data_IF_684187052084
#
_entry.id   IF_684187052084
#
_cell.length_a   1.000
_cell.length_b   1.000
_cell.length_c   1.000
_cell.angle_alpha   90.00
_cell.angle_beta   90.00
_cell.angle_gamma   90.00
#
_symmetry.space_group_name_H-M   'P 1'
#
loop_
_entity.id
_entity.type
_entity.pdbx_description
1 polymer ?
#
# COMPACT_ATOMS: atom_id res chain seq x y z
N UNK A 1 25.63 34.88 29.80
CA UNK A 1 24.63 35.62 29.80
C UNK A 1 23.99 35.53 28.53
N UNK A 2 24.02 33.93 27.92
CA UNK A 2 23.53 33.67 26.48
C UNK A 2 22.78 32.26 26.27
N UNK A 3 22.00 31.97 27.77
CA UNK A 3 21.55 30.75 27.50
C UNK A 3 20.20 31.24 28.36
N UNK A 4 19.19 32.46 28.12
CA UNK A 4 18.13 32.91 28.85
C UNK A 4 17.18 33.25 27.75
N UNK A 5 17.80 33.26 26.29
CA UNK A 5 16.59 33.62 25.42
C UNK A 5 16.23 33.14 24.34
N UNK A 6 16.30 31.95 24.66
CA UNK A 6 15.94 30.73 23.90
C UNK A 6 14.62 30.12 24.32
N UNK A 7 13.49 30.44 25.51
CA UNK A 7 12.59 29.89 26.09
C UNK A 7 11.16 30.72 25.77
N UNK A 8 11.34 31.99 24.87
CA UNK A 8 10.45 32.95 24.72
C UNK A 8 9.74 32.50 23.11
N UNK A 9 10.59 31.95 22.11
CA UNK A 9 10.41 31.58 20.76
C UNK A 9 9.50 31.04 20.05
N UNK A 10 8.97 29.95 21.10
CA UNK A 10 7.57 28.78 20.82
C UNK A 10 6.22 29.49 20.99
N UNK A 11 5.96 30.48 21.73
CA UNK A 11 4.94 31.78 21.74
C UNK A 11 4.23 32.65 21.15
N UNK A 12 4.99 32.95 19.46
CA UNK A 12 4.25 34.08 19.22
C UNK A 12 3.10 32.78 17.90
N UNK A 13 3.67 31.85 18.07
CA UNK A 13 2.30 30.63 17.50
C UNK A 13 1.00 30.34 18.15
N UNK A 14 1.18 30.93 19.26
CA UNK A 14 0.18 30.23 20.68
C UNK A 14 -1.28 31.32 21.05
N UNK A 15 -0.88 32.24 20.72
CA UNK A 15 -2.00 33.44 21.20
C UNK A 15 -3.37 33.97 20.07
N UNK A 16 -4.65 33.51 20.99
CA UNK A 16 -5.31 33.91 20.37
C UNK A 16 -6.29 34.21 19.00
N UNK A 17 -6.49 33.01 18.13
CA UNK A 17 -7.49 33.14 17.17
C UNK A 17 -8.90 31.96 17.27
N UNK A 18 -10.33 32.99 17.41
CA UNK A 18 -11.27 31.95 17.58
C UNK A 18 -11.21 30.86 16.23
N UNK A 19 -10.82 29.45 16.84
CA UNK A 19 -11.37 28.74 15.78
C UNK A 19 -12.89 28.77 14.52
N UNK A 20 -12.38 29.05 13.77
CA UNK A 20 -13.99 29.21 12.72
C UNK A 20 -14.28 27.68 12.04
N UNK A 21 -15.53 27.33 12.08
CA UNK A 21 -15.98 26.32 11.20
C UNK A 21 -16.76 26.59 10.15
N UNK A 22 -16.44 25.89 8.55
CA UNK A 22 -16.32 26.66 7.22
C UNK A 22 -17.55 25.54 6.78
N UNK A 23 -18.19 25.63 6.43
CA UNK A 23 -19.52 25.02 5.24
C UNK A 23 -18.45 24.91 4.14
N UNK A 24 -18.76 23.51 3.49
CA UNK A 24 -18.26 23.15 1.94
C UNK A 24 -18.43 24.28 1.00
N UNK A 25 -19.42 24.53 1.33
CA UNK A 25 -20.12 26.24 0.29
C UNK A 25 -19.00 27.11 0.27
N UNK A 26 -18.85 27.40 1.73
CA UNK A 26 -18.03 28.55 1.68
C UNK A 26 -16.85 28.54 2.00
N UNK A 27 -15.69 27.20 1.72
CA UNK A 27 -14.51 26.66 1.46
C UNK A 27 -14.84 27.15 -0.03
N UNK A 28 -15.22 26.56 -0.69
CA UNK A 28 -15.39 26.53 -2.77
C UNK A 28 -15.44 27.77 -2.82
N UNK A 29 -16.13 28.91 -2.23
CA UNK A 29 -16.50 30.09 -2.46
C UNK A 29 -15.45 31.20 -2.37
N UNK A 30 -14.65 30.81 -1.33
CA UNK A 30 -13.74 31.54 -0.48
C UNK A 30 -12.46 31.21 -1.42
N UNK A 31 -12.02 29.56 -1.38
CA UNK A 31 -10.91 29.14 -2.42
C UNK A 31 -10.65 29.45 -3.59
N UNK A 32 -11.88 29.30 -4.15
CA UNK A 32 -12.04 28.75 -5.79
C UNK A 32 -11.72 30.64 -6.11
N UNK A 33 -11.97 31.57 -5.66
CA UNK A 33 -11.51 33.46 -5.94
C UNK A 33 -10.53 33.61 -6.81
N UNK A 34 -10.73 33.34 -8.07
CA UNK A 34 -9.58 34.23 -8.84
C UNK A 34 -8.41 35.05 -7.98
N UNK A 35 -9.09 36.13 -7.18
CA UNK A 35 -8.16 37.11 -6.11
C UNK A 35 -6.94 35.89 -5.21
N UNK A 36 -7.50 35.05 -4.21
CA UNK A 36 -6.95 34.26 -3.50
C UNK A 36 -5.85 33.18 -4.39
N UNK A 37 -6.73 32.48 -5.44
CA UNK A 37 -5.49 31.72 -6.07
C UNK A 37 -4.40 32.75 -6.89
N UNK A 38 -4.63 33.51 -7.05
CA UNK A 38 -3.31 34.84 -7.57
C UNK A 38 -2.51 34.88 -6.23
N UNK A 39 -3.36 35.44 -5.41
CA UNK A 39 -2.69 36.02 -4.09
C UNK A 39 -1.94 34.69 -3.88
N UNK A 40 -2.09 32.98 -3.59
CA UNK A 40 -1.41 32.31 -3.32
C UNK A 40 -0.11 32.20 -4.06
N UNK A 41 0.05 32.12 -5.37
CA UNK A 41 0.90 32.15 -6.42
C UNK A 41 1.65 33.67 -5.95
N UNK A 42 1.47 34.39 -5.44
CA UNK A 42 2.53 36.00 -5.39
C UNK A 42 3.25 35.49 -3.85
N UNK A 43 2.63 34.98 -3.29
CA UNK A 43 2.48 34.81 -1.61
C UNK A 43 4.04 33.64 -1.60
N UNK A 44 3.63 32.29 -2.65
CA UNK A 44 4.49 31.35 -2.47
C UNK A 44 5.97 31.56 -3.42
N UNK A 45 5.65 32.62 -4.50
CA UNK A 45 6.81 33.33 -5.43
C UNK A 45 7.44 34.05 -4.47
N UNK A 46 6.90 34.80 -3.39
CA UNK A 46 7.65 35.87 -2.02
C UNK A 46 8.38 35.21 -0.97
N UNK A 47 8.24 34.09 -0.83
CA UNK A 47 8.58 33.20 0.29
C UNK A 47 10.28 32.89 -0.21
N UNK A 48 10.13 32.32 -2.09
CA UNK A 48 11.33 32.16 -2.52
C UNK A 48 12.64 33.03 -3.03
N UNK A 49 12.12 34.36 -2.95
CA UNK A 49 12.70 35.70 -3.13
C UNK A 49 12.82 36.30 -2.30
N UNK A 50 12.73 36.07 -1.19
CA UNK A 50 12.40 36.54 0.24
C UNK A 50 14.03 36.45 0.60
N UNK A 51 14.78 37.74 0.85
CA UNK A 51 16.54 37.83 1.57
C UNK A 51 16.27 36.96 2.91
N UNK A 52 15.11 37.02 3.87
CA UNK A 52 14.57 36.77 4.90
C UNK A 52 13.58 35.65 4.77
N UNK A 53 13.15 34.47 4.52
CA UNK A 53 12.09 33.39 4.04
C UNK A 53 11.44 33.36 5.77
N UNK A 54 12.10 33.39 6.68
CA UNK A 54 11.28 33.35 8.05
C UNK A 54 10.97 35.02 8.63
N UNK A 55 11.47 35.40 8.37
CA UNK A 55 10.67 36.84 8.42
C UNK A 55 9.56 36.90 7.19
N UNK A 56 9.66 36.94 6.43
CA UNK A 56 8.67 37.01 5.65
C UNK A 56 7.32 35.95 5.96
N UNK A 57 7.50 34.79 6.54
CA UNK A 57 6.22 33.93 6.75
C UNK A 57 5.74 34.62 8.45
N UNK A 58 6.69 34.67 8.98
CA UNK A 58 5.92 35.59 10.21
C UNK A 58 5.51 37.15 10.25
N UNK A 59 6.43 38.09 9.41
CA UNK A 59 5.34 39.13 8.48
C UNK A 59 3.85 38.84 8.29
N UNK A 60 3.95 37.84 6.99
CA UNK A 60 2.66 37.54 6.91
C UNK A 60 1.62 36.80 7.75
N UNK A 61 2.09 36.15 8.50
CA UNK A 61 0.92 35.40 9.32
C UNK A 61 0.56 36.74 10.58
N UNK A 62 1.64 37.28 11.06
CA UNK A 62 1.26 38.75 11.92
C UNK A 62 0.50 39.71 11.32
N UNK A 63 0.66 40.50 10.49
CA UNK A 63 -0.24 41.12 9.40
C UNK A 63 -1.32 40.92 8.85
N UNK A 64 -1.12 40.09 8.46
CA UNK A 64 -2.53 39.56 7.56
C UNK A 64 -3.73 38.68 8.73
N UNK A 65 -3.38 38.53 10.04
CA UNK A 65 -4.16 37.59 11.05
C UNK A 65 -5.45 38.71 11.00
N UNK A 66 -5.25 40.02 10.84
CA UNK A 66 -6.28 40.70 11.21
C UNK A 66 -7.39 41.54 10.22
N UNK A 67 -6.39 41.12 8.46
CA UNK A 67 -7.63 41.50 7.21
C UNK A 67 -7.64 40.37 6.63
N UNK A 68 -7.69 38.52 6.79
CA UNK A 68 -7.35 37.75 5.99
C UNK A 68 -8.41 36.51 6.95
N UNK A 69 -9.38 35.78 6.36
CA UNK A 69 -9.50 34.79 7.07
C UNK A 69 -8.82 33.92 7.92
N UNK A 70 -8.73 32.83 8.58
CA UNK A 70 -8.34 31.94 8.82
C UNK A 70 -8.15 31.01 7.74
N UNK A 71 -8.91 30.57 7.24
CA UNK A 71 -9.34 29.79 5.80
C UNK A 71 -7.43 30.09 4.62
N UNK A 72 -7.93 31.19 4.63
CA UNK A 72 -7.11 32.05 3.34
C UNK A 72 -5.80 31.84 3.73
N UNK A 73 -5.48 32.14 5.24
CA UNK A 73 -3.82 32.35 5.69
C UNK A 73 -3.43 30.44 5.38
N UNK A 74 -4.23 29.41 5.98
CA UNK A 74 -3.87 28.27 5.60
C UNK A 74 -3.88 27.42 5.09
N UNK A 75 -4.53 27.83 3.47
CA UNK A 75 -4.43 27.74 2.19
C UNK A 75 -3.26 28.58 1.48
N UNK A 76 -3.20 29.48 1.73
CA UNK A 76 -1.55 29.69 1.10
C UNK A 76 -0.38 29.48 1.72
N UNK A 77 -0.21 28.41 3.10
CA UNK A 77 0.76 28.14 3.97
C UNK A 77 0.86 26.73 3.47
N UNK A 78 -0.56 25.79 2.95
CA UNK A 78 -0.50 24.56 2.37
C UNK A 78 -0.37 24.86 0.88
N UNK A 79 -0.25 25.91 0.19
CA UNK A 79 0.15 25.83 -1.45
C UNK A 79 1.68 25.93 -0.98
N UNK A 80 2.26 26.72 -0.43
CA UNK A 80 4.15 26.88 0.07
C UNK A 80 4.37 25.03 0.58
N UNK A 81 3.88 24.65 1.60
CA UNK A 81 4.26 23.25 1.75
C UNK A 81 4.11 22.68 0.50
N UNK A 82 2.95 22.80 -0.48
CA UNK A 82 2.91 21.65 -1.82
C UNK A 82 4.52 21.71 -2.34
N UNK A 83 4.84 23.06 -2.57
CA UNK A 83 5.61 23.70 -3.64
C UNK A 83 7.32 23.33 -2.97
N UNK A 84 7.29 23.42 -1.23
CA UNK A 84 8.74 23.45 -0.44
C UNK A 84 8.70 21.86 -1.26
N UNK A 85 7.96 20.76 -1.05
CA UNK A 85 7.75 19.27 -1.28
C UNK A 85 8.79 18.94 -2.39
N UNK A 86 8.80 19.54 -3.08
CA UNK A 86 9.49 19.13 -4.65
C UNK A 86 10.94 20.17 -4.59
N UNK A 87 11.13 20.33 -3.55
CA UNK A 87 12.23 21.22 -3.17
C UNK A 87 13.68 20.62 -2.56
N UNK A 88 15.07 20.48 -2.97
CA UNK A 88 16.07 20.27 -2.06
C UNK A 88 15.97 20.83 -0.55
N UNK A 89 16.14 19.77 -0.07
CA UNK A 89 16.21 20.58 1.59
C UNK A 89 17.22 21.09 1.98
N UNK A 90 17.00 21.99 2.20
CA UNK A 90 18.08 23.43 2.92
C UNK A 90 17.30 23.73 4.47
N UNK A 91 18.35 24.16 5.26
CA UNK A 91 17.91 24.52 6.50
C UNK A 91 16.49 25.52 6.81
N UNK A 92 16.95 26.48 5.77
CA UNK A 92 15.22 27.35 6.13
C UNK A 92 13.91 26.63 5.65
N UNK A 93 14.15 25.60 4.77
CA UNK A 93 12.89 24.94 4.38
C UNK A 93 12.82 23.77 5.74
N UNK A 94 14.06 23.60 6.11
CA UNK A 94 13.70 22.66 7.18
C UNK A 94 12.94 23.33 8.52
N UNK A 95 13.37 24.44 8.35
CA UNK A 95 12.87 25.40 9.76
C UNK A 95 11.65 25.43 9.99
N UNK A 96 10.88 25.66 8.30
CA UNK A 96 9.80 26.42 7.79
C UNK A 96 8.87 25.09 8.22
N UNK A 97 9.46 23.61 7.41
CA UNK A 97 8.70 22.65 7.51
C UNK A 97 8.00 22.27 9.14
N UNK A 98 9.39 22.33 10.48
CA UNK A 98 9.28 22.13 11.66
C UNK A 98 7.85 22.98 12.32
N UNK A 99 7.97 24.31 11.64
CA UNK A 99 6.89 25.45 12.35
C UNK A 99 5.61 24.54 12.17
N UNK A 100 5.38 24.32 11.06
CA UNK A 100 3.86 23.78 10.14
C UNK A 100 3.56 22.59 10.90
N UNK A 101 5.07 21.57 11.35
CA UNK A 101 4.52 20.30 12.02
C UNK A 101 3.81 20.97 13.79
N UNK A 102 4.32 22.21 14.04
CA UNK A 102 3.69 22.45 15.26
C UNK A 102 2.12 23.62 15.29
N UNK A 103 1.90 23.82 13.73
CA UNK A 103 0.62 24.98 13.66
C UNK A 103 -0.25 24.22 13.73
N UNK A 104 -1.15 25.42 14.98
CA UNK A 104 -2.73 25.40 15.37
C UNK A 104 -3.34 26.00 14.18
N UNK A 105 -4.39 24.54 14.21
CA UNK A 105 -5.39 25.47 12.83
C UNK A 105 -6.30 25.87 13.52
N UNK A 106 -6.84 26.52 12.64
CA UNK A 106 -7.69 27.53 12.90
C UNK A 106 -8.75 27.48 12.23
N UNK A 107 -9.15 27.03 11.13
CA UNK A 107 -10.24 26.47 9.96
C UNK A 107 -10.73 25.49 10.03
N UNK A 108 -11.54 25.15 10.27
CA UNK A 108 -12.10 23.76 10.55
C UNK A 108 -13.35 23.62 9.50
N UNK A 109 -13.96 22.02 9.63
CA UNK A 109 -15.18 21.80 9.00
C UNK A 109 -15.66 20.53 9.39
N UNK A 110 -17.39 20.78 9.42
CA UNK A 110 -17.41 18.87 9.88
C UNK A 110 -16.66 18.22 9.35
N UNK A 111 -16.31 16.40 9.67
CA UNK A 111 -16.46 15.97 8.85
C UNK A 111 -17.38 14.80 7.88
N UNK A 112 -16.98 14.61 6.61
CA UNK A 112 -17.96 13.58 5.73
C UNK A 112 -18.89 12.76 6.28
N UNK A 113 -18.39 11.72 7.49
CA UNK A 113 -19.04 10.68 7.99
C UNK A 113 -19.16 10.64 9.41
N UNK A 114 -19.17 12.25 10.04
CA UNK A 114 -19.96 12.04 11.61
C UNK A 114 -19.83 13.53 11.50
N UNK A 115 -19.98 13.88 12.90
CA UNK A 115 -20.03 15.55 13.54
C UNK A 115 -18.43 15.43 14.05
N UNK A 116 -17.51 15.10 13.59
CA UNK A 116 -16.36 15.86 14.26
C UNK A 116 -15.65 17.06 13.57
N UNK A 117 -15.24 18.08 13.69
CA UNK A 117 -14.91 18.85 13.37
C UNK A 117 -13.34 18.46 12.78
N UNK A 118 -12.73 18.54 11.57
CA UNK A 118 -11.26 18.17 11.30
C UNK A 118 -11.43 19.72 10.55
N UNK A 119 -10.17 19.72 11.06
CA UNK A 119 -8.80 20.81 9.99
C UNK A 119 -9.54 21.19 8.28
N UNK A 120 -9.71 22.25 7.88
CA UNK A 120 -10.26 22.09 6.23
C UNK A 120 -8.50 21.90 6.06
N UNK A 121 -7.46 22.42 6.04
CA UNK A 121 -6.11 22.45 5.34
C UNK A 121 -5.16 21.76 6.71
N UNK A 122 -5.10 20.57 6.40
CA UNK A 122 -4.01 19.75 7.43
C UNK A 122 -2.67 20.10 7.17
N UNK A 123 -2.22 21.33 7.76
CA UNK A 123 -0.95 21.41 7.72
C UNK A 123 0.13 20.33 8.39
N UNK A 124 -0.21 20.45 9.55
CA UNK A 124 0.74 19.31 10.47
C UNK A 124 0.97 18.08 9.85
N UNK A 125 -0.44 17.19 9.02
CA UNK A 125 -0.23 16.23 8.24
C UNK A 125 1.01 16.77 6.92
N UNK A 126 0.27 17.55 5.93
CA UNK A 126 1.09 17.93 4.85
C UNK A 126 2.58 18.21 5.25
N UNK A 127 2.96 18.59 6.24
CA UNK A 127 4.81 18.96 6.93
C UNK A 127 5.35 17.72 7.01
N UNK A 128 4.76 16.47 7.62
CA UNK A 128 4.96 15.36 7.87
C UNK A 128 5.25 14.93 6.45
N UNK A 129 4.48 14.86 5.50
CA UNK A 129 4.11 14.65 4.30
C UNK A 129 5.59 14.90 3.09
N UNK A 130 5.75 16.05 3.60
CA UNK A 130 7.24 17.20 2.69
C UNK A 130 8.34 16.61 3.49
N UNK A 131 8.53 16.50 5.00
CA UNK A 131 9.49 15.29 5.28
C UNK A 131 9.55 13.99 4.98
N UNK A 132 8.86 13.44 4.66
CA UNK A 132 8.39 11.82 3.88
C UNK A 132 9.13 11.86 2.76
N UNK A 133 8.72 13.10 2.01
CA UNK A 133 9.24 12.92 0.37
C UNK A 133 10.65 13.28 0.68
N UNK A 134 11.17 14.16 1.55
CA UNK A 134 12.82 14.40 0.93
C UNK A 134 13.52 13.27 2.16
N UNK A 135 12.74 12.76 2.91
CA UNK A 135 13.60 11.31 3.15
C UNK A 135 13.74 10.18 2.61
N UNK A 136 12.49 10.04 1.25
CA UNK A 136 13.09 9.31 0.03
C UNK A 136 13.95 9.53 -0.74
N UNK A 137 13.88 10.76 -1.35
CA UNK A 137 14.94 11.25 -1.66
C UNK A 137 16.40 10.89 -1.34
N UNK A 138 16.63 11.39 0.31
CA UNK A 138 17.75 11.20 0.61
C UNK A 138 18.19 9.69 0.87
N UNK A 139 17.43 8.92 0.71
CA UNK A 139 17.12 7.18 1.23
C UNK A 139 18.27 6.62 0.03
N UNK A 140 16.98 7.15 -1.27
CA UNK A 140 17.61 6.96 -2.65
C UNK A 140 19.18 7.59 -3.11
N UNK A 141 19.66 8.27 -2.65
CA UNK A 141 20.72 8.86 -3.68
C UNK A 141 21.73 8.19 -2.70
N UNK A 142 21.21 7.65 -1.49
CA UNK A 142 22.46 7.06 -0.08
C UNK A 142 22.80 5.76 -0.57
N UNK A 143 21.51 5.09 -0.73
CA UNK A 143 21.39 3.59 -1.30
C UNK A 143 21.90 3.24 -2.12
N UNK A 144 22.06 4.12 -3.39
CA UNK A 144 22.25 4.19 -4.93
C UNK A 144 24.10 4.45 -4.97
N UNK A 145 24.15 5.45 -3.73
CA UNK A 145 25.96 5.44 -3.32
C UNK A 145 26.52 4.68 -3.17
N UNK A 146 25.61 3.09 -2.24
CA UNK A 146 26.24 2.52 -1.26
C UNK A 146 26.29 1.33 -2.28
N UNK A 147 25.26 1.02 -3.53
CA UNK A 147 25.37 -0.31 -3.99
C UNK A 147 26.16 0.02 -5.05
N UNK A 148 26.57 0.93 -5.74
CA UNK A 148 27.74 1.44 -6.93
C UNK A 148 28.70 1.51 -5.92
N UNK A 149 29.16 1.65 -4.86
CA UNK A 149 30.12 1.37 -4.21
C UNK A 149 30.96 -0.24 -3.96
N UNK A 150 29.91 -0.61 -3.55
CA UNK A 150 30.26 -2.06 -2.42
C UNK A 150 28.59 -2.84 -3.16
N UNK A 151 28.13 -3.68 -3.64
CA UNK A 151 26.74 -4.09 -3.57
C UNK A 151 26.63 -5.03 -2.01
N UNK A 152 27.89 -5.90 -2.64
CA UNK A 152 27.29 -6.95 -1.32
C UNK A 152 27.78 -6.45 -0.04
N UNK A 153 28.57 -5.92 0.54
CA UNK A 153 28.82 -4.70 1.72
C UNK A 153 27.72 -4.00 1.85
N UNK A 154 26.65 -3.26 0.99
CA UNK A 154 25.74 -2.66 1.34
C UNK A 154 24.56 -3.48 1.56
N UNK A 155 24.27 -4.91 1.09
CA UNK A 155 23.41 -5.98 1.54
C UNK A 155 23.90 -6.33 2.60
N UNK A 156 25.03 -7.10 3.10
CA UNK A 156 25.68 -7.28 4.41
C UNK A 156 25.16 -6.18 5.43
N UNK A 157 25.17 -4.56 4.99
CA UNK A 157 24.87 -3.62 6.17
C UNK A 157 23.20 -3.62 6.77
N UNK A 158 22.99 -3.87 4.94
CA UNK A 158 21.30 -4.12 5.47
C UNK A 158 20.24 -5.12 5.95
N UNK A 159 21.58 -6.39 6.32
CA UNK A 159 21.13 -7.18 7.29
C UNK A 159 21.03 -7.04 8.90
N UNK A 160 21.15 -5.96 9.24
CA UNK A 160 21.51 -5.13 10.97
C UNK A 160 20.14 -4.22 10.96
N UNK A 161 19.57 -3.54 9.20
CA UNK A 161 19.19 -2.24 9.19
C UNK A 161 17.60 -1.77 8.35
N UNK A 162 17.46 -3.77 7.95
CA UNK A 162 16.10 -2.85 7.20
C UNK A 162 15.08 -3.27 7.78
N UNK A 163 15.02 -4.32 9.28
CA UNK A 163 13.70 -4.34 9.95
C UNK A 163 13.69 -2.89 10.65
N UNK A 164 14.56 -1.57 10.99
CA UNK A 164 14.55 -0.44 11.56
C UNK A 164 14.22 0.99 10.78
N UNK A 165 14.12 0.25 9.02
CA UNK A 165 13.84 2.02 7.97
C UNK A 165 12.29 1.80 8.49
N UNK A 166 12.37 3.35 8.17
CA UNK A 166 11.08 4.24 8.43
C UNK A 166 10.36 3.41 6.67
N UNK A 167 9.08 3.67 6.52
CA UNK A 167 8.43 3.27 5.30
C UNK A 167 8.88 4.61 4.53
N UNK A 168 9.49 5.70 4.78
CA UNK A 168 9.73 6.47 3.31
C UNK A 168 11.64 6.22 3.07
N UNK A 169 12.25 6.19 4.30
CA UNK A 169 13.72 5.02 3.83
C UNK A 169 13.31 3.82 3.06
N UNK A 170 12.74 3.16 3.62
CA UNK A 170 12.40 1.84 2.37
C UNK A 170 11.65 2.02 0.91
N UNK A 171 11.10 2.92 1.08
CA UNK A 171 10.47 3.27 -0.41
C UNK A 171 11.90 4.00 -1.29
N UNK A 172 12.96 4.68 -0.53
CA UNK A 172 14.27 4.96 -0.99
C UNK A 172 14.97 3.99 -1.72
N UNK A 173 15.22 3.04 -0.13
CA UNK A 173 16.13 2.02 -0.78
C UNK A 173 15.13 1.14 -1.86
N UNK A 174 13.86 0.99 -2.34
CA UNK A 174 13.25 0.45 -3.16
C UNK A 174 14.01 0.92 -4.54
N UNK A 175 13.38 2.28 -4.61
CA UNK A 175 14.34 2.62 -5.53
C UNK A 175 15.32 2.74 -5.84
N UNK A 176 16.69 2.80 -5.08
CA UNK A 176 17.41 2.67 -5.39
C UNK A 176 18.15 0.93 -6.20
N UNK A 177 17.07 0.02 -5.92
CA UNK A 177 17.57 -0.92 -6.67
C UNK A 177 17.63 -0.76 -8.11
N UNK A 178 16.66 0.11 -8.79
CA UNK A 178 17.07 -0.15 -10.03
C UNK A 178 17.80 0.73 -10.90
N UNK A 179 18.97 1.00 -10.22
CA UNK A 179 19.47 2.30 -10.56
C UNK A 179 21.12 1.01 -10.03
N UNK A 180 21.04 -0.13 -10.21
CA UNK A 180 22.33 -1.30 -9.72
C UNK A 180 22.55 -1.42 -11.37
N UNK A 181 23.86 -1.44 -11.38
CA UNK A 181 24.36 -2.12 -12.77
C UNK A 181 23.93 -3.36 -12.98
N UNK A 182 23.75 -3.99 -14.09
CA UNK A 182 23.65 -5.52 -14.93
C UNK A 182 24.66 -6.48 -13.85
N UNK A 183 25.85 -5.88 -14.06
CA UNK A 183 26.82 -7.20 -13.66
C UNK A 183 26.91 -6.99 -11.80
N UNK A 184 26.52 -6.00 -11.39
CA UNK A 184 26.60 -5.99 -10.10
C UNK A 184 25.24 -6.78 -9.35
N UNK A 185 23.62 -6.32 -10.42
CA UNK A 185 22.94 -7.32 -10.47
C UNK A 185 23.03 -8.96 -10.12
N UNK A 186 23.86 -9.37 -11.09
CA UNK A 186 24.14 -10.86 -11.44
C UNK A 186 25.17 -11.20 -9.67
N UNK A 187 25.97 -10.35 -9.31
CA UNK A 187 27.01 -10.29 -8.49
C UNK A 187 25.89 -10.49 -6.92
N UNK A 188 24.97 -9.60 -7.12
CA UNK A 188 24.24 -9.90 -5.73
C UNK A 188 23.18 -11.37 -5.95
N UNK A 189 22.54 -11.01 -7.13
CA UNK A 189 22.03 -12.72 -7.05
C UNK A 189 22.86 -14.14 -6.81
N UNK A 190 24.24 -14.05 -6.90
CA UNK A 190 25.16 -15.31 -7.00
C UNK A 190 25.21 -15.19 -5.33
N UNK A 191 25.84 -14.31 -4.68
CA UNK A 191 25.89 -14.28 -3.31
C UNK A 191 24.63 -14.40 -2.81
N UNK A 192 23.80 -13.89 -3.11
CA UNK A 192 22.02 -13.89 -2.15
C UNK A 192 21.47 -15.86 -2.18
N UNK A 193 22.40 -16.28 -2.96
CA UNK A 193 21.61 -17.52 -3.49
C UNK A 193 22.85 -18.26 -2.96
N UNK A 194 24.07 -17.90 -2.10
CA UNK A 194 25.01 -18.83 -1.61
C UNK A 194 25.04 -18.40 -0.02
N UNK A 195 24.22 -17.25 0.16
CA UNK A 195 24.48 -17.00 2.11
C UNK A 195 23.42 -17.67 2.60
N UNK A 196 24.04 -18.68 3.30
CA UNK A 196 23.40 -19.92 3.78
C UNK A 196 22.43 -19.14 5.10
N UNK A 197 22.28 -17.89 5.36
CA UNK A 197 21.62 -16.88 6.56
C UNK A 197 21.10 -15.36 5.87
N UNK A 198 20.05 -15.18 5.22
CA UNK A 198 19.24 -14.23 5.01
C UNK A 198 18.29 -13.72 5.78
N UNK A 199 18.52 -14.10 7.43
CA UNK A 199 17.33 -13.54 8.30
C UNK A 199 18.19 -11.57 8.12
N UNK A 200 16.74 -11.15 8.11
CA UNK A 200 16.97 -9.69 8.33
C UNK A 200 17.18 -8.89 6.97
N UNK A 201 17.19 -10.04 5.68
CA UNK A 201 17.36 -9.49 4.35
C UNK A 201 15.65 -9.65 3.84
N UNK A 202 15.05 -10.14 4.73
CA UNK A 202 13.55 -11.27 4.29
C UNK A 202 12.55 -9.80 3.20
N UNK A 203 12.47 -8.76 3.53
CA UNK A 203 11.84 -7.55 3.19
C UNK A 203 12.75 -6.95 1.68
N UNK A 204 14.17 -7.26 1.82
CA UNK A 204 14.86 -6.95 0.90
C UNK A 204 14.60 -7.74 -0.79
N UNK A 205 14.91 -9.49 0.07
CA UNK A 205 15.14 -10.35 -0.82
C UNK A 205 13.88 -10.43 -1.50
N UNK A 206 13.09 -10.52 -1.06
CA UNK A 206 11.37 -10.51 -1.61
C UNK A 206 11.01 -9.54 -3.02
N UNK A 207 11.49 -8.43 -2.39
CA UNK A 207 11.14 -7.19 -3.11
C UNK A 207 12.11 -6.92 -4.46
N UNK A 208 13.88 -7.52 -4.24
CA UNK A 208 14.53 -7.30 -5.08
C UNK A 208 14.25 -8.75 -5.90
N UNK A 209 14.11 -9.76 -5.55
CA UNK A 209 13.72 -10.89 -6.85
C UNK A 209 12.64 -10.95 -7.51
N UNK A 210 11.51 -10.11 -6.60
CA UNK A 210 10.54 -9.90 -7.94
C UNK A 210 10.91 -8.53 -8.68
N UNK A 211 11.45 -7.59 -8.69
CA UNK A 211 12.02 -6.26 -9.85
C UNK A 211 13.49 -6.60 -10.75
N UNK A 212 14.03 -7.91 -10.32
CA UNK A 212 15.04 -8.65 -10.93
C UNK A 212 14.52 -9.51 -12.41
N UNK A 213 13.35 -9.93 -11.70
CA UNK A 213 12.68 -11.36 -12.41
C UNK A 213 13.97 -12.68 -12.51
N UNK A 214 14.27 -12.41 -11.05
CA UNK A 214 15.29 -13.29 -11.17
C UNK A 214 14.47 -14.62 -10.67
N UNK A 215 14.17 -15.91 -11.61
CA UNK A 215 13.34 -17.09 -11.12
C UNK A 215 14.16 -17.97 -9.69
N UNK A 216 15.30 -17.97 -9.93
CA UNK A 216 15.86 -18.53 -8.73
C UNK A 216 16.12 -17.79 -7.84
N UNK A 217 16.52 -16.92 -7.37
CA UNK A 217 15.69 -16.09 -6.01
C UNK A 217 14.80 -16.11 -5.70
N UNK A 218 13.43 -15.61 -6.86
CA UNK A 218 12.23 -16.49 -6.48
C UNK A 218 11.88 -17.49 -5.10
N UNK A 219 12.09 -18.76 -6.45
CA UNK A 219 12.13 -19.99 -5.80
C UNK A 219 13.00 -20.31 -4.19
N UNK A 220 13.91 -19.52 -3.85
CA UNK A 220 14.92 -19.44 -2.78
C UNK A 220 13.48 -18.65 -2.12
N UNK A 221 13.38 -17.52 -1.90
CA UNK A 221 12.51 -16.89 -1.28
C UNK A 221 11.06 -17.20 -0.75
N UNK A 222 10.74 -17.84 -1.44
CA UNK A 222 9.22 -18.57 -1.46
C UNK A 222 9.25 -19.89 -0.20
N UNK A 223 10.20 -20.54 -0.55
CA UNK A 223 11.18 -21.37 0.62
C UNK A 223 11.57 -21.38 1.57
N UNK A 224 12.44 -19.96 1.70
CA UNK A 224 13.06 -19.84 2.70
C UNK A 224 13.00 -19.17 3.62
N UNK A 225 11.79 -17.92 3.21
CA UNK A 225 11.48 -16.55 3.93
C UNK A 225 10.13 -16.87 4.48
N UNK A 226 10.22 -16.07 5.86
CA UNK A 226 8.90 -15.81 6.21
C UNK A 226 7.01 -16.08 5.42
N UNK A 227 6.08 -16.68 5.84
CA UNK A 227 4.97 -17.43 5.13
C UNK A 227 4.42 -15.66 5.04
N UNK A 228 4.78 -14.32 5.62
CA UNK A 228 3.93 -13.11 5.30
C UNK A 228 4.73 -12.52 3.98
N UNK A 229 6.64 -12.56 3.84
CA UNK A 229 7.02 -12.27 2.74
C UNK A 229 6.93 -13.49 1.05
N UNK A 230 6.71 -14.72 1.72
CA UNK A 230 6.51 -15.18 0.80
C UNK A 230 4.99 -15.59 0.14
N UNK A 231 4.20 -15.00 0.84
CA UNK A 231 2.61 -14.61 0.49
C UNK A 231 2.98 -13.44 -0.55
N UNK A 232 3.61 -12.18 0.01
CA UNK A 232 3.85 -10.89 -0.99
C UNK A 232 4.50 -11.53 -2.35
N UNK A 233 5.44 -12.15 -2.39
CA UNK A 233 6.20 -12.64 -3.47
C UNK A 233 4.86 -13.28 -4.58
N UNK A 234 4.05 -14.33 -4.29
CA UNK A 234 3.20 -15.09 -4.59
C UNK A 234 2.33 -13.94 -5.77
N UNK A 235 1.52 -13.09 -4.50
CA UNK A 235 0.83 -12.25 -5.09
C UNK A 235 1.10 -11.16 -6.47
N UNK A 236 2.73 -10.95 -6.44
CA UNK A 236 3.06 -9.68 -7.11
C UNK A 236 3.67 -10.87 -8.24
N UNK A 237 3.85 -12.16 -8.51
CA UNK A 237 4.78 -12.42 -9.22
C UNK A 237 4.25 -12.52 -11.12
N UNK A 238 2.52 -12.19 -11.18
CA UNK A 238 1.99 -11.90 -12.37
C UNK A 238 2.53 -10.62 -13.02
N UNK A 239 2.59 -9.65 -12.14
CA UNK A 239 3.28 -8.23 -12.38
C UNK A 239 4.75 -8.42 -12.88
N UNK A 240 5.50 -8.93 -13.14
CA UNK A 240 7.24 -9.93 -12.78
C UNK A 240 7.70 -10.40 -13.97
N UNK A 241 6.68 -11.58 -13.95
CA UNK A 241 6.66 -13.01 -14.82
C UNK A 241 5.51 -13.24 -15.91
N UNK A 242 6.36 -14.08 -16.65
CA UNK A 242 4.72 -14.82 -17.37
C UNK A 242 4.10 -15.74 -16.83
N UNK A 243 2.81 -15.87 -17.56
CA UNK A 243 1.57 -16.86 -17.41
C UNK A 243 2.63 -18.38 -16.75
N UNK A 244 3.47 -18.65 -17.39
CA UNK A 244 3.68 -20.20 -17.35
C UNK A 244 4.40 -20.36 -15.82
N UNK A 245 5.26 -19.32 -15.57
CA UNK A 245 6.48 -19.05 -14.65
C UNK A 245 5.35 -19.00 -13.24
N UNK A 246 4.61 -18.14 -13.56
CA UNK A 246 3.46 -17.99 -12.17
C UNK A 246 2.54 -19.69 -11.93
N UNK A 247 1.82 -19.73 -12.86
CA UNK A 247 1.16 -20.71 -12.82
C UNK A 247 2.13 -22.15 -12.06
N UNK A 248 3.20 -22.31 -12.60
CA UNK A 248 4.37 -23.27 -12.04
C UNK A 248 4.58 -23.01 -10.68
N UNK A 249 5.25 -21.91 -10.49
CA UNK A 249 5.10 -21.32 -8.68
C UNK A 249 3.99 -21.34 -8.09
N UNK A 250 2.72 -21.13 -8.64
CA UNK A 250 1.53 -21.65 -7.85
C UNK A 250 1.38 -22.93 -7.19
N UNK A 251 1.35 -23.78 -8.16
CA UNK A 251 1.34 -25.55 -8.34
C UNK A 251 2.69 -25.86 -7.14
N UNK A 252 3.50 -25.82 -7.26
CA UNK A 252 4.22 -25.71 -6.64
C UNK A 252 4.62 -24.99 -5.01
N UNK A 253 3.93 -24.37 -4.55
CA UNK A 253 3.79 -23.69 -3.58
C UNK A 253 2.45 -23.91 -3.10
N UNK A 254 1.53 -25.16 -3.28
CA UNK A 254 0.50 -25.60 -3.19
C UNK A 254 0.96 -26.75 -2.71
N UNK A 255 1.95 -27.86 -3.08
CA UNK A 255 2.58 -29.14 -3.27
C UNK A 255 3.27 -29.27 -2.00
N UNK A 256 3.99 -27.63 -1.73
CA UNK A 256 5.71 -28.14 -1.43
C UNK A 256 5.65 -27.01 0.10
N UNK A 257 4.64 -25.98 0.13
CA UNK A 257 4.83 -24.37 0.68
C UNK A 257 3.87 -24.32 1.77
N UNK A 258 4.28 -23.61 2.70
CA UNK A 258 3.39 -22.82 3.85
C UNK A 258 2.67 -22.20 3.24
N UNK A 259 2.32 -21.74 2.01
CA UNK A 259 1.24 -20.88 1.97
C UNK A 259 0.14 -21.95 0.72
N UNK A 260 -0.30 -22.90 0.95
CA UNK A 260 -0.90 -23.65 0.35
C UNK A 260 -2.48 -22.90 0.27
N UNK A 261 -2.94 -22.83 1.05
CA UNK A 261 -4.34 -21.99 0.86
C UNK A 261 -4.34 -20.72 -0.22
N UNK A 262 -3.51 -19.80 0.21
CA UNK A 262 -3.05 -18.65 0.00
C UNK A 262 -2.79 -18.76 -1.84
N UNK A 263 -1.90 -19.74 -2.02
CA UNK A 263 -1.48 -20.22 -3.43
C UNK A 263 -2.70 -20.53 -4.42
N UNK A 264 -3.77 -21.36 -3.67
CA UNK A 264 -4.83 -21.98 -4.17
C UNK A 264 -5.79 -20.93 -4.63
N UNK A 265 -5.80 -19.74 -3.50
CA UNK A 265 -6.77 -18.70 -3.85
C UNK A 265 -6.42 -17.90 -4.95
N UNK A 266 -5.01 -17.77 -5.10
CA UNK A 266 -4.15 -16.77 -6.35
C UNK A 266 -4.27 -17.39 -7.62
N UNK A 267 -4.76 -19.01 -7.94
CA UNK A 267 -4.91 -19.79 -9.03
C UNK A 267 -6.70 -18.93 -9.39
N UNK A 268 -7.05 -18.74 -9.17
CA UNK A 268 -8.36 -17.78 -9.91
C UNK A 268 -8.47 -17.51 -11.03
N UNK A 269 -7.35 -16.52 -11.17
CA UNK A 269 -7.34 -16.38 -12.75
C UNK A 269 -6.96 -16.98 -13.93
N UNK A 270 -6.52 -18.14 -13.60
CA UNK A 270 -6.11 -19.16 -14.33
C UNK A 270 -6.72 -20.52 -14.21
N UNK A 271 -8.05 -20.73 -13.90
CA UNK A 271 -8.85 -21.61 -13.73
C UNK A 271 -9.32 -22.44 -14.76
N UNK A 272 -9.61 -21.21 -16.04
CA UNK A 272 -10.28 -21.62 -17.73
C UNK A 272 -8.60 -22.26 -18.65
N UNK A 273 -7.25 -21.57 -18.55
CA UNK A 273 -6.60 -21.62 -19.09
C UNK A 273 -5.78 -22.58 -18.86
N UNK A 274 -5.78 -23.27 -18.02
CA UNK A 274 -4.59 -24.39 -17.31
C UNK A 274 -5.21 -25.77 -16.67
N UNK A 275 -5.39 -26.68 -17.59
CA UNK A 275 -5.79 -28.30 -17.43
C UNK A 275 -5.32 -28.56 -15.67
N UNK A 276 -4.07 -28.16 -15.28
CA UNK A 276 -3.29 -28.40 -14.47
C UNK A 276 -4.01 -27.76 -13.14
N UNK A 277 -3.90 -26.70 -13.11
CA UNK A 277 -4.92 -25.50 -12.11
C UNK A 277 -6.23 -26.51 -11.79
N UNK A 278 -6.95 -26.66 -12.75
CA UNK A 278 -8.22 -26.48 -13.01
C UNK A 278 -8.67 -28.19 -12.03
N UNK A 279 -7.59 -29.27 -12.32
CA UNK A 279 -7.59 -30.92 -12.54
C UNK A 279 -6.87 -30.54 -10.62
N UNK A 280 -6.03 -30.03 -10.35
CA UNK A 280 -5.47 -29.44 -8.97
C UNK A 280 -6.96 -29.17 -7.92
N UNK A 281 -7.70 -27.89 -8.56
CA UNK A 281 -8.67 -27.32 -7.44
C UNK A 281 -9.82 -28.17 -6.85
N UNK A 282 -10.33 -28.95 -8.57
CA UNK A 282 -11.02 -30.31 -7.93
C UNK A 282 -10.38 -30.98 -7.27
N UNK A 283 -9.49 -31.63 -7.04
CA UNK A 283 -8.66 -32.69 -6.20
C UNK A 283 -8.98 -31.96 -4.24
N UNK A 284 -8.94 -30.71 -4.79
CA UNK A 284 -8.78 -30.00 -3.22
C UNK A 284 -9.82 -29.28 -2.64
N UNK A 285 -11.40 -29.57 -3.25
CA UNK A 285 -12.65 -29.18 -2.87
C UNK A 285 -12.94 -30.36 -1.61
N UNK A 286 -12.23 -31.15 -1.87
CA UNK A 286 -12.78 -32.50 -0.31
C UNK A 286 -12.00 -31.88 1.03
N UNK A 287 -10.59 -31.61 0.52
CA UNK A 287 -9.70 -31.59 1.66
C UNK A 287 -9.91 -29.87 2.71
N UNK A 288 -10.22 -30.93 3.93
CA UNK A 288 -10.67 -30.43 5.53
C UNK A 288 -10.25 -28.48 5.52
N UNK A 289 -8.48 -28.36 5.36
CA UNK A 289 -7.93 -27.36 5.42
C UNK A 289 -8.07 -26.33 4.48
N UNK A 290 -8.43 -26.68 3.56
CA UNK A 290 -7.63 -25.93 1.96
C UNK A 290 -9.09 -26.00 0.98
N UNK A 291 -10.26 -26.80 1.22
CA UNK A 291 -11.96 -26.38 -0.24
C UNK A 291 -12.25 -25.34 0.09
N UNK A 292 -11.87 -24.40 1.21
CA UNK A 292 -12.79 -23.15 0.97
C UNK A 292 -12.23 -22.01 -0.50
N UNK A 293 -10.56 -21.96 -0.28
CA UNK A 293 -9.93 -21.57 -0.84
C UNK A 293 -9.84 -22.30 -3.01
N UNK A 294 -9.84 -23.60 -2.70
CA UNK A 294 -10.38 -24.14 -3.63
C UNK A 294 -11.32 -23.67 -4.56
N UNK A 295 -12.56 -23.79 -3.88
CA UNK A 295 -13.82 -23.07 -4.22
C UNK A 295 -14.20 -21.95 -4.52
N UNK A 296 -13.26 -20.88 -3.59
CA UNK A 296 -13.21 -19.89 -4.15
C UNK A 296 -13.06 -19.15 -5.64
N UNK A 297 -11.27 -20.10 -5.63
CA UNK A 297 -10.81 -20.09 -7.24
C UNK A 297 -11.58 -20.94 -8.11
N UNK A 298 -12.63 -21.63 -7.91
CA UNK A 298 -12.88 -22.13 -8.97
C UNK A 298 -14.60 -21.58 -9.26
N UNK A 299 -14.78 -20.69 -8.46
CA UNK A 299 -15.98 -19.43 -8.61
C UNK A 299 -15.57 -18.46 -9.58
N UNK A 300 -14.49 -18.55 -10.32
CA UNK A 300 -14.06 -17.35 -10.63
C UNK A 300 -14.12 -17.76 -12.48
N UNK A 301 -14.45 -19.50 -12.58
CA UNK A 301 -14.56 -19.89 -14.09
C UNK A 301 -15.52 -19.34 -14.78
N UNK A 302 -15.37 -19.20 -15.95
CA UNK A 302 -15.98 -18.29 -17.36
C UNK A 302 -16.55 -19.88 -18.12
N UNK A 303 -15.84 -21.01 -18.13
CA UNK A 303 -16.22 -22.23 -18.59
C UNK A 303 -17.27 -23.26 -18.16
N UNK A 304 -18.36 -23.19 -18.90
CA UNK A 304 -19.48 -23.30 -18.55
C UNK A 304 -19.08 -25.00 -18.58
N UNK A 305 -17.97 -26.13 -19.10
CA UNK A 305 -17.95 -27.34 -19.17
C UNK A 305 -17.23 -27.21 -17.41
N UNK A 306 -16.31 -26.43 -17.05
CA UNK A 306 -16.33 -26.66 -15.10
C UNK A 306 -17.58 -26.90 -14.59
N UNK A 307 -18.10 -25.92 -14.74
CA UNK A 307 -19.23 -25.94 -14.23
C UNK A 307 -20.55 -27.15 -13.93
N UNK A 308 -20.46 -27.60 -15.55
CA UNK A 308 -21.15 -29.05 -15.45
C UNK A 308 -19.73 -30.36 -14.84
N UNK A 309 -18.96 -29.71 -14.59
CA UNK A 309 -17.96 -30.40 -14.12
C UNK A 309 -18.52 -30.98 -12.66
N UNK A 310 -18.42 -29.15 -12.09
CA UNK A 310 -18.85 -29.34 -10.56
C UNK A 310 -20.02 -29.90 -10.31
N UNK A 311 -21.35 -29.57 -11.05
CA UNK A 311 -22.59 -30.49 -10.75
C UNK A 311 -22.58 -31.88 -10.83
N UNK A 312 -21.44 -32.39 -12.07
CA UNK A 312 -20.98 -34.20 -11.85
C UNK A 312 -20.70 -34.39 -10.66
N UNK A 313 -19.57 -33.40 -10.27
CA UNK A 313 -18.83 -34.00 -8.97
C UNK A 313 -19.46 -33.84 -7.77
N UNK A 314 -20.69 -33.09 -7.79
CA UNK A 314 -21.53 -33.15 -6.51
C UNK A 314 -22.72 -34.61 -6.54
N UNK A 315 -22.92 -34.50 -7.61
CA UNK A 315 -23.85 -36.25 -7.70
C UNK A 315 -22.64 -37.21 -7.07
N UNK A 316 -21.71 -37.20 -7.83
CA UNK A 316 -20.98 -38.55 -7.10
C UNK A 316 -20.65 -38.26 -6.25
N UNK A 317 -19.77 -37.32 -5.47
CA UNK A 317 -19.17 -36.96 -4.02
C UNK A 317 -20.14 -37.88 -3.08
N UNK A 318 -19.27 -38.48 -2.45
CA UNK A 318 -19.88 -38.68 -0.30
C UNK A 318 -19.17 -38.08 0.06
N UNK A 319 -18.91 -36.81 -0.01
CA UNK A 319 -18.23 -36.37 0.75
C UNK A 319 -19.02 -35.16 1.05
N UNK A 320 -19.34 -34.85 2.54
CA UNK A 320 -19.98 -33.30 2.60
C UNK A 320 -19.34 -31.92 2.45
N UNK A 321 -17.97 -31.78 2.65
CA UNK A 321 -17.52 -31.18 2.71
C UNK A 321 -16.96 -30.43 0.93
N UNK A 322 -16.95 -31.40 0.16
CA UNK A 322 -17.29 -31.27 -1.05
C UNK A 322 -18.20 -30.86 -1.96
N UNK A 323 -19.35 -31.13 -1.22
CA UNK A 323 -20.75 -31.01 -1.66
C UNK A 323 -20.99 -29.36 -1.32
N UNK A 324 -20.82 -28.76 -0.02
CA UNK A 324 -20.67 -27.28 0.51
C UNK A 324 -19.86 -26.83 -0.39
N UNK A 325 -18.48 -26.99 -0.46
CA UNK A 325 -17.69 -25.93 -1.23
C UNK A 325 -18.15 -25.59 -3.09
N UNK A 326 -18.91 -27.12 -3.73
CA UNK A 326 -19.28 -27.22 -5.18
C UNK A 326 -20.56 -25.99 -4.75
N UNK A 327 -21.58 -26.06 -3.54
CA UNK A 327 -22.07 -25.22 -3.54
C UNK A 327 -21.54 -23.99 -3.55
N UNK A 328 -21.03 -23.57 -2.22
CA UNK A 328 -20.11 -22.22 -2.06
C UNK A 328 -19.64 -21.70 -3.47
N UNK A 329 -18.89 -22.61 -4.47
CA UNK A 329 -18.23 -22.30 -5.91
C UNK A 329 -19.52 -21.76 -6.53
N UNK A 330 -20.73 -22.47 -6.56
CA UNK A 330 -21.92 -21.97 -7.54
C UNK A 330 -22.49 -20.83 -7.04
N UNK A 331 -22.74 -20.65 -5.40
CA UNK A 331 -23.32 -19.46 -5.25
C UNK A 331 -22.53 -18.31 -5.35
N UNK A 332 -21.13 -17.94 -5.37
CA UNK A 332 -19.78 -17.45 -5.99
C UNK A 332 -19.75 -16.69 -7.18
N UNK A 333 -19.99 -18.04 -8.38
CA UNK A 333 -20.29 -17.61 -9.79
C UNK A 333 -21.23 -16.79 -10.14
N UNK A 334 -20.76 -15.67 -10.95
CA UNK A 334 -21.85 -15.02 -11.50
C UNK A 334 -22.38 -15.27 -13.10
N UNK A 335 -22.04 -16.79 -13.72
CA UNK A 335 -22.92 -16.59 -14.60
C UNK A 335 -24.58 -17.33 -14.61
N UNK A 336 -25.48 -16.93 -15.01
CA UNK A 336 -26.58 -17.63 -15.31
C UNK A 336 -26.57 -18.98 -15.28
N UNK A 337 -25.77 -20.09 -15.80
CA UNK A 337 -25.59 -21.12 -15.78
C UNK A 337 -25.71 -21.90 -14.38
N UNK A 338 -24.73 -21.10 -13.84
CA UNK A 338 -24.14 -21.15 -12.56
C UNK A 338 -25.91 -21.55 -11.15
N UNK A 339 -26.15 -20.73 -11.43
CA UNK A 339 -27.97 -19.95 -10.97
C UNK A 339 -28.57 -21.79 -11.37
N UNK A 340 -28.84 -21.86 -12.61
CA UNK A 340 -29.50 -23.14 -13.14
C UNK A 340 -28.84 -24.26 -12.36
N UNK A 341 -28.23 -24.39 -12.63
CA UNK A 341 -27.12 -25.77 -12.15
C UNK A 341 -27.60 -25.86 -10.24
N UNK A 342 -27.44 -25.04 -9.69
CA UNK A 342 -27.34 -24.47 -8.20
C UNK A 342 -28.84 -25.23 -8.21
N UNK A 343 -29.78 -24.32 -8.50
CA UNK A 343 -31.31 -24.52 -8.39
C UNK A 343 -31.66 -26.02 -8.84
N UNK A 344 -30.86 -26.68 -9.85
CA UNK A 344 -31.24 -28.18 -10.14
C UNK A 344 -30.92 -29.23 -8.79
N UNK A 345 -29.24 -28.78 -8.38
CA UNK A 345 -28.85 -29.13 -7.08
C UNK A 345 -29.59 -29.28 -5.65
N UNK A 346 -30.67 -28.16 -5.50
CA UNK A 346 -31.32 -27.55 -4.86
C UNK A 346 -32.76 -28.28 -5.08
N UNK A 347 -33.14 -28.24 -5.67
CA UNK A 347 -34.43 -29.16 -5.75
C UNK A 347 -34.30 -30.89 -5.34
N UNK A 348 -33.07 -30.80 -6.04
CA UNK A 348 -33.02 -32.59 -6.06
C UNK A 348 -31.98 -33.01 -5.49
N UNK A 349 -31.26 -32.36 -4.35
CA UNK A 349 -30.24 -32.72 -2.85
C UNK A 349 -31.35 -32.90 -2.40
N UNK A 350 -31.74 -33.62 -1.94
CA UNK A 350 -32.19 -33.59 -0.52
C UNK A 350 -30.86 -33.48 1.11
N UNK A 351 -30.96 -31.90 1.27
CA UNK A 351 -30.77 -32.13 2.63
C UNK A 351 -30.68 -30.45 2.85
N UNK A 352 -31.46 -30.23 3.51
CA UNK A 352 -32.13 -28.80 4.32
C UNK A 352 -31.82 -27.97 5.44
N UNK A 353 -30.34 -28.26 5.72
CA UNK A 353 -29.62 -28.50 6.67
C UNK A 353 -28.82 -26.72 6.50
N UNK A 354 -28.44 -26.14 5.98
CA UNK A 354 -27.58 -24.79 5.61
C UNK A 354 -28.23 -24.10 6.32
N UNK A 355 -29.75 -23.98 5.61
CA UNK A 355 -30.22 -22.49 5.14
C UNK A 355 -30.27 -21.29 6.50
N UNK A 356 -29.94 -22.26 7.65
CA UNK A 356 -30.29 -21.62 9.04
C UNK A 356 -28.98 -20.93 9.15
N UNK A 357 -27.61 -21.50 9.00
CA UNK A 357 -26.39 -21.18 9.44
C UNK A 357 -25.74 -19.18 9.17
N UNK A 358 -26.67 -18.82 7.99
CA UNK A 358 -26.14 -17.31 7.35
C UNK A 358 -27.25 -16.30 8.22
N UNK A 359 -28.14 -16.76 8.67
CA UNK A 359 -29.21 -15.39 9.01
C UNK A 359 -28.48 -14.95 10.73
N UNK A 360 -27.41 -15.36 11.08
CA UNK A 360 -27.19 -14.74 12.46
C UNK A 360 -25.98 -13.37 12.01
N UNK A 361 -25.47 -12.53 11.06
CA UNK A 361 -24.73 -11.90 11.16
C UNK A 361 -24.94 -10.35 9.96
N UNK A 362 -26.47 -10.43 10.09
CA UNK A 362 -26.75 -9.17 9.86
C UNK A 362 -27.92 -8.66 10.66
N UNK A 363 -27.72 -7.98 11.62
CA UNK A 363 -28.67 -6.81 12.73
C UNK A 363 -27.47 -5.96 12.96
#
# INVERSE_FOLDING_TARGET
MLHRILIIFGTALCLNAVAVTYTKDQINHIIHNDRVETASKTFVRGFFIAKNPKEYIDDFILNKKSTLEPLVIEYQLYQLLSEVAYQPKQQFLQDFVNAMQQYKHQAFRTHDEGSMLVAVYNLQAKAKGVVNIWLVAESLNYYTNWFNNNPIATVSRLKSTSNTLSTPQWLGLKSSISNISPDDHIKLVDYLLDTNNISGLDKFISHYSLLTANKDLVQMAILHLDKSNSEYILRHLSNYFATDFVVAQLLYSVENGKNQAFALSLMSPYVDSYNSVNKLLFQYLSHDKFATSAAFALANTRDTKILHQLASAYVNSQSDIEKQQIIFTLKLNKLPESEVILTDIIQHGTTNIWLNSFKGVVQ
#
